data_IF_633623535801
#
_entry.id   IF_633623535801
#
_cell.length_a   1.000
_cell.length_b   1.000
_cell.length_c   1.000
_cell.angle_alpha   90.00
_cell.angle_beta   90.00
_cell.angle_gamma   90.00
#
_symmetry.space_group_name_H-M   'P 1'
#
loop_
_entity.id
_entity.type
_entity.pdbx_description
1 polymer ?
#
# COMPACT_ATOMS: atom_id res chain seq x y z
N UNK A 1 42.35 -8.49 -32.99
CA UNK A 1 42.53 -7.48 -32.82
C UNK A 1 42.01 -7.34 -31.46
N UNK A 2 42.55 -6.89 -29.99
CA UNK A 2 42.04 -6.88 -28.91
C UNK A 2 41.34 -5.06 -28.96
N UNK A 3 40.40 -5.52 -28.34
CA UNK A 3 39.91 -4.29 -27.17
C UNK A 3 38.69 -4.60 -26.48
N UNK A 4 39.46 -4.61 -25.32
CA UNK A 4 39.11 -4.99 -23.47
C UNK A 4 37.72 -4.27 -22.88
N UNK A 5 37.41 -5.46 -22.61
CA UNK A 5 35.77 -4.69 -21.68
C UNK A 5 36.41 -4.29 -20.53
N UNK A 6 36.06 -3.32 -19.55
CA UNK A 6 36.31 -2.94 -18.67
C UNK A 6 35.67 -1.75 -18.23
N UNK A 7 34.32 -2.25 -17.16
CA UNK A 7 33.78 -0.99 -16.28
C UNK A 7 32.26 -1.44 -15.82
N UNK A 8 32.55 -2.63 -14.94
CA UNK A 8 31.10 -3.24 -14.18
C UNK A 8 31.40 -3.64 -12.78
N UNK A 9 32.17 -2.77 -12.13
CA UNK A 9 32.49 -3.07 -11.04
C UNK A 9 32.93 -2.39 -10.03
N UNK A 10 32.11 -0.82 -9.67
CA UNK A 10 32.02 0.05 -9.03
C UNK A 10 31.00 0.07 -8.40
N UNK A 11 30.31 -0.47 -8.38
CA UNK A 11 28.51 -0.29 -7.42
C UNK A 11 28.10 -1.12 -6.40
N UNK A 12 28.87 -2.38 -6.72
CA UNK A 12 28.44 -3.53 -5.68
C UNK A 12 29.49 -3.55 -3.83
N UNK A 13 30.24 -2.81 -4.03
CA UNK A 13 31.46 -2.53 -3.05
C UNK A 13 31.14 -1.49 -1.97
N UNK A 14 30.33 -0.50 -2.53
CA UNK A 14 30.24 0.31 -1.27
C UNK A 14 28.72 0.49 -0.38
N UNK A 15 28.18 -0.89 -0.41
CA UNK A 15 26.68 -1.19 0.24
C UNK A 15 27.76 -2.20 1.08
N UNK A 16 28.41 -2.72 1.11
CA UNK A 16 29.08 -3.84 1.96
C UNK A 16 29.84 -3.10 3.14
N UNK A 17 30.25 -1.77 2.11
CA UNK A 17 31.41 -1.24 3.31
C UNK A 17 30.29 -0.11 4.50
N UNK A 18 29.04 0.39 3.83
CA UNK A 18 28.57 0.82 5.23
C UNK A 18 28.13 -0.28 6.62
N UNK A 19 28.05 -1.29 6.41
CA UNK A 19 27.53 -2.61 7.40
C UNK A 19 28.72 -2.45 8.67
N UNK A 20 30.43 -2.27 8.18
CA UNK A 20 31.32 -2.66 8.75
C UNK A 20 31.45 -1.00 9.56
N UNK A 21 31.37 -0.07 9.31
CA UNK A 21 31.36 1.12 9.75
C UNK A 21 30.51 2.16 11.29
N UNK A 22 29.48 1.07 10.92
CA UNK A 22 27.98 0.75 12.21
C UNK A 22 29.05 0.24 12.94
N UNK A 23 29.96 -0.77 12.66
CA UNK A 23 30.88 -1.49 14.24
C UNK A 23 31.81 -0.55 15.18
N UNK A 24 32.26 0.12 14.49
CA UNK A 24 33.18 0.59 15.67
C UNK A 24 33.05 1.69 16.77
N UNK A 25 31.37 2.23 16.32
CA UNK A 25 31.55 3.64 17.20
C UNK A 25 30.69 3.42 18.58
N UNK A 26 30.36 1.81 18.85
CA UNK A 26 29.44 1.91 20.17
C UNK A 26 30.37 1.33 21.45
N UNK A 27 31.67 1.08 21.29
CA UNK A 27 32.19 1.17 22.21
C UNK A 27 33.44 1.97 22.75
N UNK A 28 32.41 3.19 23.73
CA UNK A 28 33.32 3.90 24.57
C UNK A 28 32.14 5.07 24.42
N UNK A 29 32.34 5.25 26.28
CA UNK A 29 31.52 6.33 27.18
C UNK A 29 30.71 5.90 27.97
N UNK A 30 30.80 5.66 28.91
CA UNK A 30 29.58 5.91 30.41
C UNK A 30 30.63 6.06 31.02
N UNK A 31 30.29 7.19 31.59
CA UNK A 31 30.45 7.91 33.06
C UNK A 31 28.91 9.41 32.65
N UNK A 32 27.86 9.28 33.97
CA UNK A 32 27.28 10.03 34.23
C UNK A 32 27.53 11.11 35.05
N UNK A 33 27.48 12.32 35.26
CA UNK A 33 27.13 12.96 36.28
C UNK A 33 25.83 13.18 37.21
N UNK A 34 25.26 12.87 37.79
CA UNK A 34 23.98 14.01 38.74
C UNK A 34 23.00 14.16 38.27
N UNK A 35 21.94 14.07 38.92
CA UNK A 35 20.28 15.08 38.32
C UNK A 35 20.59 15.96 39.55
N UNK A 36 20.22 17.00 39.42
CA UNK A 36 19.79 18.45 40.76
C UNK A 36 18.26 18.16 40.02
N UNK A 37 17.74 18.12 41.10
CA UNK A 37 15.78 18.69 41.31
C UNK A 37 15.67 20.08 41.39
N UNK A 38 14.94 20.39 40.49
CA UNK A 38 14.16 21.37 40.25
C UNK A 38 12.85 21.35 40.73
N UNK A 39 12.17 21.88 41.68
CA UNK A 39 11.11 21.91 42.23
C UNK A 39 9.76 22.68 40.92
N UNK A 40 8.67 21.84 41.40
CA UNK A 40 7.53 22.07 41.10
C UNK A 40 7.03 22.98 41.67
N UNK A 41 6.63 24.03 40.88
CA UNK A 41 5.46 24.87 41.27
C UNK A 41 4.64 24.90 41.26
N UNK A 42 3.23 24.89 41.89
CA UNK A 42 1.81 24.57 41.34
C UNK A 42 1.32 25.70 41.38
N UNK A 43 0.81 25.29 40.10
CA UNK A 43 -0.52 26.74 39.86
C UNK A 43 -1.74 26.33 40.82
N UNK A 44 -2.52 27.68 40.26
CA UNK A 44 -3.88 27.97 41.74
C UNK A 44 -4.95 27.18 40.81
N UNK A 45 -5.56 26.69 41.99
CA UNK A 45 -7.01 26.05 41.43
C UNK A 45 -7.92 27.12 41.52
N UNK A 46 -8.81 27.12 40.36
CA UNK A 46 -9.98 27.78 40.24
C UNK A 46 -11.06 27.25 40.91
N UNK A 47 -11.94 27.87 41.62
CA UNK A 47 -13.27 27.46 42.28
C UNK A 47 -14.03 27.97 40.96
N UNK A 48 -15.31 26.80 41.09
CA UNK A 48 -16.50 27.17 40.51
C UNK A 48 -16.95 27.88 41.64
N UNK A 49 -17.71 28.89 41.80
CA UNK A 49 -19.35 29.20 42.35
C UNK A 49 -20.61 28.43 41.95
N UNK A 50 -21.08 27.92 43.01
CA UNK A 50 -22.26 26.79 43.24
C UNK A 50 -23.37 27.99 42.87
N UNK A 51 -24.48 27.72 42.12
CA UNK A 51 -26.15 28.55 42.46
C UNK A 51 -26.69 27.76 43.32
N UNK A 52 -26.89 28.46 44.40
CA UNK A 52 -28.33 28.69 45.38
C UNK A 52 -29.25 29.23 44.58
N UNK A 53 -30.41 28.24 44.03
CA UNK A 53 -31.69 29.16 44.11
C UNK A 53 -33.28 27.93 43.91
N UNK A 54 -33.66 27.68 45.07
CA UNK A 54 -34.44 26.52 44.89
C UNK A 54 -36.49 28.00 44.84
N UNK A 55 -36.31 27.33 43.42
CA UNK A 55 -38.13 28.00 43.24
C UNK A 55 -39.20 26.83 43.06
N UNK A 56 -40.38 27.14 43.96
CA UNK A 56 -41.31 25.94 44.06
C UNK A 56 -42.61 26.45 42.44
N UNK A 57 -43.03 24.84 42.16
CA UNK A 57 -43.49 24.38 41.29
C UNK A 57 -44.76 25.08 40.79
N UNK A 58 -45.18 25.94 40.18
CA UNK A 58 -47.00 25.68 39.84
C UNK A 58 -47.27 24.62 38.70
N UNK A 59 -48.35 23.68 39.23
CA UNK A 59 -48.60 23.02 38.08
C UNK A 59 -49.29 23.34 37.16
N UNK A 60 -49.09 23.37 35.95
CA UNK A 60 -49.97 23.87 35.16
C UNK A 60 -50.43 22.50 34.33
N UNK A 61 -51.47 21.86 34.43
CA UNK A 61 -51.70 20.93 33.58
C UNK A 61 -52.08 21.46 32.03
N UNK A 62 -50.97 20.92 30.74
CA UNK A 62 -51.11 20.76 29.89
C UNK A 62 -51.37 19.20 29.22
N UNK A 63 -52.46 19.67 28.01
CA UNK A 63 -53.02 18.43 27.26
C UNK A 63 -51.95 17.86 26.37
N UNK A 64 -51.50 16.57 26.75
CA UNK A 64 -50.40 16.05 25.80
C UNK A 64 -51.06 15.76 24.08
N UNK A 65 -50.18 16.34 23.31
CA UNK A 65 -50.48 16.19 22.14
C UNK A 65 -49.40 14.84 22.02
N UNK A 66 -50.35 14.38 21.50
CA UNK A 66 -49.37 12.88 20.89
C UNK A 66 -48.28 13.25 19.85
N UNK A 67 -47.10 13.28 19.83
CA UNK A 67 -46.02 13.18 19.11
C UNK A 67 -46.25 11.81 18.08
N UNK A 68 -47.11 12.17 16.63
CA UNK A 68 -46.97 11.21 15.67
C UNK A 68 -45.16 10.98 15.69
N UNK A 69 -44.95 9.67 15.93
CA UNK A 69 -43.32 9.24 15.57
C UNK A 69 -43.55 8.88 14.33
N UNK A 70 -42.64 10.21 13.65
CA UNK A 70 -42.57 10.16 12.03
C UNK A 70 -41.69 8.55 11.93
N UNK A 71 -41.98 7.58 10.88
CA UNK A 71 -40.96 6.54 11.01
C UNK A 71 -39.51 7.10 10.77
N UNK A 72 -38.58 6.23 11.47
CA UNK A 72 -37.54 6.77 11.00
C UNK A 72 -37.54 6.14 9.98
N UNK A 73 -36.94 7.05 9.07
CA UNK A 73 -36.22 7.08 7.70
C UNK A 73 -34.93 6.23 8.18
N UNK A 74 -35.29 5.04 7.79
CA UNK A 74 -33.74 4.05 7.79
C UNK A 74 -32.80 4.80 6.67
N UNK A 75 -32.17 5.27 7.11
CA UNK A 75 -30.44 6.20 6.25
C UNK A 75 -29.96 4.75 5.73
N UNK A 76 -30.28 3.98 4.70
CA UNK A 76 -29.42 3.25 4.26
C UNK A 76 -27.99 3.81 4.01
N UNK A 77 -27.31 3.15 4.84
CA UNK A 77 -25.79 3.77 4.55
C UNK A 77 -25.39 3.08 3.42
N UNK A 78 -24.77 4.48 2.18
CA UNK A 78 -24.86 3.85 0.88
C UNK A 78 -23.54 2.31 1.33
N UNK A 79 -23.46 1.79 0.07
CA UNK A 79 -22.60 0.27 0.05
C UNK A 79 -21.27 1.28 -0.78
N UNK A 80 -20.66 0.45 -0.14
CA UNK A 80 -19.19 0.94 -0.89
C UNK A 80 -18.36 -0.50 -1.64
N UNK A 81 -18.35 -0.29 -2.95
CA UNK A 81 -17.60 -1.21 -3.82
C UNK A 81 -16.10 -0.72 -3.78
N UNK A 82 -15.11 -1.34 -4.19
CA UNK A 82 -13.89 -1.07 -4.24
C UNK A 82 -13.44 -1.44 -6.27
N UNK A 83 -12.90 -0.55 -7.03
CA UNK A 83 -12.36 -0.84 -7.86
C UNK A 83 -10.90 -0.80 -7.92
N UNK A 84 -9.93 -1.81 -7.97
CA UNK A 84 -8.89 -1.91 -7.75
C UNK A 84 -7.91 -2.36 -9.35
N UNK A 85 -6.52 -1.53 -9.46
CA UNK A 85 -6.11 -1.98 -10.34
C UNK A 85 -4.45 -1.88 -9.13
N UNK A 86 -3.54 -2.93 -10.14
CA UNK A 86 -1.69 -2.95 -9.36
C UNK A 86 -1.18 -2.52 -10.98
N UNK A 87 0.26 -2.19 -10.34
CA UNK A 87 1.45 -2.18 -11.05
C UNK A 87 2.73 -2.26 -11.05
N UNK A 88 3.15 -2.80 -11.37
CA UNK A 88 4.79 -3.37 -10.81
C UNK A 88 5.66 -3.12 -11.77
N UNK A 89 7.45 -3.34 -11.48
CA UNK A 89 8.17 -2.89 -11.83
C UNK A 89 9.66 -3.43 -11.20
N UNK A 90 10.06 -4.75 -11.87
CA UNK A 90 11.30 -5.07 -11.39
C UNK A 90 12.30 -3.42 -11.73
N UNK A 91 13.69 -3.83 -10.67
CA UNK A 91 14.76 -2.94 -10.48
C UNK A 91 15.05 -3.08 -11.92
N UNK A 92 15.21 -4.21 -12.25
CA UNK A 92 16.21 -4.00 -13.58
C UNK A 92 15.24 -4.33 -15.04
N UNK A 93 14.10 -4.02 -14.72
CA UNK A 93 13.07 -4.43 -15.96
C UNK A 93 12.11 -3.18 -16.45
N UNK A 94 12.50 -3.17 -17.86
CA UNK A 94 11.85 -2.06 -18.10
C UNK A 94 10.64 -1.61 -18.37
N UNK A 95 9.73 -0.34 -18.07
CA UNK A 95 8.59 -0.61 -17.58
C UNK A 95 7.33 -0.17 -18.72
N UNK A 96 6.73 -1.04 -18.84
CA UNK A 96 5.49 -0.90 -19.70
C UNK A 96 4.27 -0.94 -19.43
N UNK A 97 3.43 0.79 -19.73
CA UNK A 97 2.24 0.40 -19.27
C UNK A 97 0.85 -0.52 -19.74
N UNK A 98 1.12 -0.97 -20.50
CA UNK A 98 0.66 -2.04 -21.60
C UNK A 98 0.57 -3.79 -21.22
N UNK A 99 1.88 -3.39 -20.23
CA UNK A 99 1.93 -4.87 -19.85
C UNK A 99 2.44 -4.84 -17.93
N UNK A 100 2.73 -3.55 -17.52
CA UNK A 100 2.74 -3.89 -15.83
C UNK A 100 1.94 -3.43 -15.35
N UNK A 101 0.60 -3.27 -15.57
CA UNK A 101 -0.92 -2.79 -15.20
C UNK A 101 -1.59 -4.32 -15.11
N UNK A 102 -2.21 -4.34 -14.27
CA UNK A 102 -3.30 -5.57 -13.65
C UNK A 102 -4.43 -5.17 -12.76
N UNK A 103 -5.54 -5.13 -13.39
CA UNK A 103 -7.00 -4.77 -13.09
C UNK A 103 -7.91 -5.75 -12.25
N UNK A 104 -8.40 -5.69 -11.27
CA UNK A 104 -8.98 -6.82 -10.53
C UNK A 104 -10.33 -6.72 -10.86
N UNK A 105 -11.01 -7.86 -11.34
CA UNK A 105 -11.83 -7.81 -11.33
C UNK A 105 -12.96 -9.39 -10.84
N UNK A 106 -13.36 -9.53 -9.72
CA UNK A 106 -13.77 -10.19 -8.74
C UNK A 106 -14.74 -11.22 -9.76
N UNK A 107 -15.64 -10.85 -10.87
CA UNK A 107 -15.96 -11.87 -11.12
C UNK A 107 -15.57 -12.51 -12.16
N UNK A 108 -14.39 -12.34 -12.56
CA UNK A 108 -13.51 -13.11 -13.46
C UNK A 108 -12.42 -13.78 -13.10
N UNK A 109 -12.02 -13.34 -11.83
CA UNK A 109 -10.55 -13.86 -10.77
C UNK A 109 -11.19 -14.21 -9.29
N UNK A 110 -10.52 -15.11 -8.82
CA UNK A 110 -10.25 -15.15 -7.39
C UNK A 110 -9.45 -13.80 -6.47
N UNK A 111 -8.11 -13.88 -7.19
CA UNK A 111 -7.38 -13.07 -6.90
C UNK A 111 -6.17 -12.57 -7.77
N UNK A 112 -5.95 -11.22 -7.63
CA UNK A 112 -4.59 -10.53 -8.04
C UNK A 112 -3.41 -10.92 -7.62
N UNK A 113 -2.16 -10.79 -8.24
CA UNK A 113 -1.06 -11.03 -7.92
C UNK A 113 -0.17 -11.96 -7.66
N UNK A 114 -1.40 -13.17 -7.06
CA UNK A 114 -0.80 -14.42 -6.67
C UNK A 114 -1.65 -15.09 -7.52
N UNK A 115 -0.98 -16.72 -7.46
CA UNK A 115 -1.66 -17.63 -8.07
C UNK A 115 -2.48 -19.01 -6.99
N UNK A 116 -2.93 -18.33 -6.69
CA UNK A 116 -3.95 -19.34 -5.68
C UNK A 116 -4.26 -20.84 -6.26
N UNK A 117 -4.39 -20.83 -7.22
CA UNK A 117 -4.64 -22.28 -8.17
C UNK A 117 -3.46 -23.08 -8.10
N UNK A 118 -2.47 -22.89 -8.04
CA UNK A 118 -1.19 -22.91 -9.01
C UNK A 118 -1.35 -24.49 -8.04
N UNK A 119 -0.90 -25.40 -9.12
CA UNK A 119 -0.26 -27.07 -8.10
C UNK A 119 0.98 -27.24 -7.77
N UNK A 120 1.82 -26.27 -8.12
CA UNK A 120 2.98 -26.54 -7.75
C UNK A 120 4.03 -25.02 -7.42
N UNK A 121 5.13 -24.85 -6.64
CA UNK A 121 5.74 -24.35 -6.40
C UNK A 121 6.66 -22.98 -7.40
N UNK A 122 7.06 -24.08 -8.49
CA UNK A 122 7.58 -24.16 -9.49
C UNK A 122 6.25 -23.10 -10.89
N UNK A 123 5.02 -23.41 -11.02
CA UNK A 123 4.01 -23.31 -11.42
C UNK A 123 3.76 -21.33 -10.46
N UNK A 124 3.89 -21.71 -9.53
CA UNK A 124 3.47 -20.07 -9.00
C UNK A 124 4.41 -18.99 -9.32
N UNK A 125 6.44 -19.71 -9.38
CA UNK A 125 7.07 -18.57 -9.42
C UNK A 125 6.94 -18.28 -11.21
N UNK A 126 6.02 -19.00 -11.69
CA UNK A 126 6.39 -18.69 -13.02
C UNK A 126 4.96 -17.86 -13.52
N UNK A 127 3.86 -17.61 -12.55
CA UNK A 127 2.79 -16.80 -13.00
C UNK A 127 2.97 -15.50 -11.97
N UNK A 128 3.92 -15.39 -11.15
CA UNK A 128 4.08 -13.91 -10.47
C UNK A 128 4.16 -13.19 -11.88
N UNK A 129 3.60 -11.93 -11.15
CA UNK A 129 4.09 -10.38 -11.86
C UNK A 129 5.45 -10.38 -12.18
N UNK A 130 5.43 -9.42 -12.79
CA UNK A 130 6.82 -8.55 -13.22
C UNK A 130 7.04 -7.64 -12.30
N UNK A 131 7.54 -8.04 -10.44
CA UNK A 131 7.60 -7.10 -9.36
C UNK A 131 8.68 -7.48 -9.04
N UNK A 132 9.86 -7.87 -9.13
CA UNK A 132 10.95 -8.37 -9.01
C UNK A 132 10.73 -8.96 -7.86
N UNK A 133 11.20 -8.73 -6.21
CA UNK A 133 11.33 -8.90 -4.90
C UNK A 133 10.23 -8.71 -4.09
N UNK A 134 9.03 -7.65 -4.91
CA UNK A 134 7.97 -6.79 -4.41
C UNK A 134 6.88 -8.06 -5.05
N UNK A 135 6.42 -8.20 -3.83
CA UNK A 135 4.44 -8.82 -4.21
C UNK A 135 3.41 -8.30 -3.80
N UNK A 136 2.47 -8.34 -4.59
CA UNK A 136 1.32 -7.77 -3.77
C UNK A 136 0.08 -8.88 -3.86
N UNK A 137 -1.31 -8.48 -3.57
CA UNK A 137 -2.30 -9.36 -3.28
C UNK A 137 -3.81 -8.19 -3.31
N UNK A 138 -4.70 -8.68 -4.02
CA UNK A 138 -6.24 -8.78 -3.85
C UNK A 138 -7.25 -9.33 -4.13
N UNK A 139 -8.13 -10.06 -3.25
CA UNK A 139 -8.74 -11.08 -3.14
C UNK A 139 -10.20 -10.47 -2.84
N UNK A 140 -11.19 -11.37 -2.86
CA UNK A 140 -12.37 -10.90 -2.38
C UNK A 140 -12.25 -12.04 -0.77
N UNK A 141 -13.17 -11.37 0.46
CA UNK A 141 -13.49 -11.73 1.51
C UNK A 141 -14.14 -12.75 1.48
N UNK A 142 -14.05 -14.41 1.62
CA UNK A 142 -15.24 -15.49 1.93
C UNK A 142 -15.75 -15.70 0.58
N UNK A 143 -15.97 -17.34 0.46
CA UNK A 143 -16.66 -17.54 -0.64
C UNK A 143 -18.33 -17.39 -0.68
N UNK A 144 -18.39 -15.96 -1.70
CA UNK A 144 -20.04 -16.10 -2.16
C UNK A 144 -21.34 -16.45 -0.73
N UNK A 145 -21.53 -15.58 -0.42
CA UNK A 145 -23.08 -16.26 0.55
C UNK A 145 -23.86 -15.24 -0.69
N UNK A 146 -24.79 -15.72 -0.54
CA UNK A 146 -26.14 -15.45 -1.70
C UNK A 146 -26.46 -14.12 -1.80
N UNK A 147 -25.54 -13.22 -1.66
CA UNK A 147 -25.55 -11.38 -1.55
C UNK A 147 -24.15 -11.23 -1.92
N UNK A 148 -24.16 -10.47 -2.77
CA UNK A 148 -22.50 -9.61 -3.34
C UNK A 148 -21.71 -8.95 -2.45
N UNK A 149 -21.10 -9.86 -1.47
CA UNK A 149 -20.32 -9.09 -0.43
C UNK A 149 -19.19 -8.44 -1.22
N UNK A 150 -18.73 -7.05 -1.04
CA UNK A 150 -17.70 -6.26 -2.11
C UNK A 150 -16.79 -5.87 -0.76
N UNK A 151 -16.72 -6.83 0.01
CA UNK A 151 -15.34 -6.70 1.22
C UNK A 151 -13.93 -7.55 0.15
N UNK A 152 -13.52 -6.87 0.96
CA UNK A 152 -12.00 -6.96 -0.14
C UNK A 152 -10.64 -6.92 0.65
N UNK A 153 -9.77 -8.18 0.11
CA UNK A 153 -8.37 -8.23 1.18
C UNK A 153 -7.37 -7.66 0.23
N UNK A 154 -5.99 -7.04 0.26
CA UNK A 154 -5.52 -6.75 -0.51
C UNK A 154 -3.77 -6.48 0.49
N UNK A 155 -2.39 -6.30 -0.59
CA UNK A 155 -1.55 -6.09 0.12
C UNK A 155 -0.74 -5.88 -0.63
N UNK A 156 0.28 -5.25 -0.05
CA UNK A 156 1.79 -5.43 -0.89
C UNK A 156 2.69 -5.45 -0.09
N UNK A 157 4.21 -6.53 -0.44
CA UNK A 157 5.48 -6.74 0.40
C UNK A 157 6.00 -6.57 -0.08
N UNK A 158 7.59 -6.10 0.33
CA UNK A 158 8.41 -5.83 -0.59
C UNK A 158 10.00 -6.62 0.24
N UNK A 159 10.25 -7.39 -1.03
CA UNK A 159 11.44 -8.79 -0.45
C UNK A 159 12.65 -7.97 -0.12
N UNK A 160 13.03 -8.54 0.83
CA UNK A 160 14.28 -8.23 1.56
C UNK A 160 15.31 -8.66 0.99
N UNK A 161 16.19 -7.83 -0.50
CA UNK A 161 17.25 -8.27 -1.24
C UNK A 161 18.42 -8.60 -0.30
N UNK A 162 19.02 -8.63 0.33
CA UNK A 162 20.00 -8.84 1.82
C UNK A 162 20.06 -10.48 1.49
N UNK A 163 18.79 -10.99 1.29
CA UNK A 163 18.86 -12.69 1.52
C UNK A 163 19.57 -13.23 0.26
N UNK A 164 19.85 -12.30 -0.97
CA UNK A 164 20.35 -13.07 -1.86
C UNK A 164 21.76 -13.37 -1.88
N UNK A 165 22.56 -12.57 -0.98
CA UNK A 165 23.67 -12.94 -0.73
C UNK A 165 24.05 -14.43 0.45
N UNK A 166 22.70 -14.87 0.64
CA UNK A 166 22.08 -15.88 1.65
C UNK A 166 22.12 -17.45 0.41
N UNK A 167 22.01 -17.28 -0.50
CA UNK A 167 21.74 -18.01 -1.85
C UNK A 167 20.14 -18.45 -1.60
N UNK A 168 19.32 -17.02 -1.06
CA UNK A 168 17.80 -17.20 -1.04
C UNK A 168 17.27 -15.97 -1.97
N UNK A 169 16.28 -16.76 -2.65
CA UNK A 169 15.26 -15.49 -3.70
C UNK A 169 14.39 -14.98 -2.76
N UNK A 170 14.65 -13.23 -2.65
CA UNK A 170 13.82 -12.74 -1.45
C UNK A 170 12.36 -12.79 -1.87
N UNK A 171 12.33 -13.05 -3.12
CA UNK A 171 10.64 -13.40 -3.67
C UNK A 171 10.15 -14.49 -3.57
N UNK A 172 10.82 -15.33 -2.95
CA UNK A 172 9.95 -16.79 -2.40
C UNK A 172 8.96 -15.96 -1.14
N UNK A 173 9.69 -15.14 -0.26
CA UNK A 173 9.19 -15.13 1.34
C UNK A 173 7.53 -14.03 0.76
N UNK A 174 8.22 -12.94 0.33
CA UNK A 174 7.16 -12.10 -0.02
C UNK A 174 6.07 -12.44 -0.58
N UNK A 175 6.51 -13.02 -2.38
CA UNK A 175 5.23 -13.62 -2.57
C UNK A 175 4.70 -14.68 -2.06
N UNK A 176 5.31 -15.96 -0.89
CA UNK A 176 4.37 -16.65 -0.39
C UNK A 176 3.41 -15.89 0.60
N UNK A 177 3.92 -14.79 0.88
CA UNK A 177 3.30 -14.42 2.13
C UNK A 177 2.06 -13.70 1.62
N UNK A 178 1.62 -12.96 0.73
CA UNK A 178 0.61 -12.91 -0.28
C UNK A 178 0.05 -13.54 -0.77
N UNK A 179 0.50 -14.55 -1.14
CA UNK A 179 -0.38 -16.21 -1.54
C UNK A 179 -0.81 -16.60 -0.58
N UNK A 180 -0.38 -16.98 1.08
CA UNK A 180 -1.19 -17.30 2.31
C UNK A 180 -1.69 -16.28 2.50
N UNK A 181 -1.75 -15.07 2.19
CA UNK A 181 -3.09 -14.43 2.94
C UNK A 181 -3.92 -14.00 1.91
N UNK A 182 -4.20 -14.18 0.82
CA UNK A 182 -5.49 -14.32 -0.47
C UNK A 182 -5.56 -15.48 -0.17
N UNK A 183 -5.11 -16.62 0.17
CA UNK A 183 -6.03 -18.21 0.56
C UNK A 183 -6.44 -18.11 1.61
N UNK A 184 -6.27 -17.27 2.99
CA UNK A 184 -7.07 -17.15 4.02
C UNK A 184 -8.06 -16.25 3.55
N UNK A 185 -7.81 -14.76 3.15
CA UNK A 185 -8.76 -14.44 2.88
C UNK A 185 -10.20 -15.02 2.24
N UNK A 186 -9.64 -15.54 1.22
CA UNK A 186 -10.57 -16.22 0.12
C UNK A 186 -11.81 -17.54 1.02
N UNK A 187 -10.74 -18.32 1.58
CA UNK A 187 -11.58 -19.24 2.56
C UNK A 187 -11.70 -18.74 3.85
N UNK A 188 -12.35 -17.94 4.06
CA UNK A 188 -13.09 -17.22 5.38
C UNK A 188 -14.20 -17.20 5.43
N UNK A 189 -14.82 -18.12 6.25
CA UNK A 189 -16.30 -18.41 6.65
C UNK A 189 -16.99 -17.73 7.61
N UNK A 190 -16.09 -16.74 7.70
CA UNK A 190 -17.41 -16.10 9.00
C UNK A 190 -17.02 -14.40 8.35
N UNK A 191 -18.20 -13.80 9.13
CA UNK A 191 -18.66 -12.80 8.20
C UNK A 191 -17.58 -11.10 8.14
N UNK A 192 -17.37 -10.60 6.77
CA UNK A 192 -16.18 -10.10 6.88
C UNK A 192 -15.78 -9.42 7.76
N UNK A 193 -16.64 -8.78 8.35
CA UNK A 193 -15.87 -7.63 9.49
C UNK A 193 -15.37 -8.22 10.93
N UNK A 194 -15.34 -9.67 10.81
CA UNK A 194 -14.53 -10.14 11.71
C UNK A 194 -13.02 -10.75 11.46
N UNK A 195 -12.56 -10.60 9.76
CA UNK A 195 -10.96 -10.61 9.49
C UNK A 195 -10.36 -8.77 10.17
N UNK A 196 -9.67 -9.35 10.51
CA UNK A 196 -8.62 -8.19 10.66
C UNK A 196 -7.49 -7.92 9.96
N UNK A 197 -7.14 -6.96 9.39
CA UNK A 197 -5.76 -6.77 8.73
C UNK A 197 -4.16 -7.59 9.79
N UNK A 198 -4.55 -7.20 10.91
CA UNK A 198 -3.15 -7.80 11.88
C UNK A 198 -3.02 -9.18 11.53
N UNK A 199 -4.84 -9.69 11.46
CA UNK A 199 -4.87 -11.56 11.76
C UNK A 199 -4.64 -12.01 10.34
N UNK A 200 -5.39 -11.50 9.73
CA UNK A 200 -4.44 -11.82 8.08
C UNK A 200 -2.94 -11.69 8.17
N UNK A 201 -2.45 -11.15 8.25
CA UNK A 201 -0.82 -10.43 8.04
C UNK A 201 -0.51 -12.10 9.37
N UNK A 202 -0.99 -12.15 10.49
CA UNK A 202 -0.43 -13.32 11.06
C UNK A 202 -0.76 -14.68 9.95
N UNK A 203 -1.63 -14.80 9.99
CA UNK A 203 -2.06 -16.22 9.50
C UNK A 203 -1.42 -16.31 8.12
N UNK A 204 -1.10 -15.33 7.33
CA UNK A 204 -0.01 -15.56 6.19
C UNK A 204 1.49 -15.81 6.79
N UNK A 205 1.54 -14.86 7.60
CA UNK A 205 3.19 -15.34 8.26
C UNK A 205 2.99 -16.88 9.10
N UNK A 206 2.29 -17.44 9.37
CA UNK A 206 2.21 -18.81 10.35
C UNK A 206 2.86 -19.61 9.16
N UNK A 207 1.84 -19.67 8.27
CA UNK A 207 1.99 -20.30 7.10
C UNK A 207 3.06 -20.31 6.07
N UNK A 208 3.61 -19.34 5.83
CA UNK A 208 5.15 -18.87 5.57
C UNK A 208 6.27 -19.61 6.11
N UNK A 209 6.11 -19.74 7.78
CA UNK A 209 7.21 -20.31 8.37
C UNK A 209 6.68 -22.16 8.35
N UNK A 210 5.47 -21.97 8.41
CA UNK A 210 5.20 -23.18 7.88
C UNK A 210 5.55 -24.48 6.65
N UNK A 211 6.23 -23.68 5.45
CA UNK A 211 6.01 -23.97 3.94
C UNK A 211 7.67 -24.22 4.12
N UNK A 212 8.27 -25.69 4.20
CA UNK A 212 8.93 -26.43 3.66
C UNK A 212 9.88 -25.56 2.71
N UNK A 213 9.25 -25.45 1.79
CA UNK A 213 9.89 -25.12 0.31
C UNK A 213 10.30 -23.48 0.53
N UNK A 214 10.02 -22.85 1.57
CA UNK A 214 10.62 -21.21 2.13
C UNK A 214 11.80 -21.46 2.89
N UNK A 215 12.78 -21.63 3.05
CA UNK A 215 13.80 -21.99 3.92
C UNK A 215 14.16 -20.54 4.46
N UNK A 216 13.99 -19.53 3.76
CA UNK A 216 14.34 -18.24 4.44
C UNK A 216 14.27 -17.22 3.67
N UNK A 217 14.52 -15.92 4.44
CA UNK A 217 13.88 -14.59 3.09
C UNK A 217 13.24 -13.76 4.39
N UNK A 218 12.84 -12.25 3.96
CA UNK A 218 11.96 -11.52 4.95
C UNK A 218 11.38 -10.46 3.86
N UNK A 219 9.92 -9.88 4.38
CA UNK A 219 9.62 -8.62 3.79
C UNK A 219 9.41 -7.96 4.93
N UNK A 220 9.20 -6.63 4.37
CA UNK A 220 8.12 -5.68 5.04
C UNK A 220 6.63 -5.99 4.68
N UNK A 221 5.49 -5.64 4.98
CA UNK A 221 3.86 -6.03 4.91
C UNK A 221 2.90 -4.30 4.77
N UNK A 222 2.38 -4.02 3.98
CA UNK A 222 1.39 -3.61 3.91
C UNK A 222 0.36 -3.94 3.77
N UNK A 223 -0.84 -4.50 4.64
CA UNK A 223 -2.11 -5.16 4.38
C UNK A 223 -3.35 -4.34 5.08
N UNK A 224 -4.52 -4.43 4.40
CA UNK A 224 -5.83 -3.81 4.55
C UNK A 224 -7.20 -5.61 4.14
N UNK A 225 -7.65 -4.32 5.02
CA UNK A 225 -9.27 -4.95 4.58
C UNK A 225 -10.23 -3.97 4.38
N UNK A 226 -11.13 -4.12 3.19
CA UNK A 226 -12.12 -3.10 3.13
C UNK A 226 -13.24 -3.95 3.01
N UNK A 227 -14.26 -3.17 3.87
CA UNK A 227 -15.56 -3.59 3.94
C UNK A 227 -16.72 -2.79 3.07
N UNK A 228 -17.75 -3.29 2.92
CA UNK A 228 -18.78 -2.73 2.18
C UNK A 228 -19.54 -1.51 2.57
N UNK A 229 -19.25 -0.91 4.39
CA UNK A 229 -19.29 0.27 4.73
C UNK A 229 -18.22 1.41 4.81
N UNK A 230 -17.18 1.10 3.66
CA UNK A 230 -16.32 1.58 3.27
C UNK A 230 -15.19 2.27 4.29
N UNK A 231 -15.31 1.20 5.85
CA UNK A 231 -14.66 1.17 6.23
C UNK A 231 -12.81 0.29 6.19
N UNK A 232 -11.99 1.36 5.96
CA UNK A 232 -10.81 0.28 5.90
C UNK A 232 -10.12 -0.27 6.93
N UNK A 233 -9.26 -0.92 7.01
CA UNK A 233 -8.19 -1.81 8.31
C UNK A 233 -7.12 -1.81 7.45
N UNK A 234 -5.85 -1.14 8.30
CA UNK A 234 -4.87 -1.50 7.65
C UNK A 234 -4.16 -2.11 8.69
N UNK A 235 -2.82 -2.74 8.53
CA UNK A 235 -1.82 -2.91 9.52
C UNK A 235 -0.93 -2.95 8.80
N UNK A 236 0.56 -1.98 8.48
CA UNK A 236 1.89 -1.91 8.21
C UNK A 236 2.78 -2.08 9.46
N UNK A 237 3.77 -2.83 8.41
CA UNK A 237 4.79 -3.60 9.46
C UNK A 237 6.17 -3.26 8.20
N UNK A 238 7.11 -2.50 8.72
CA UNK A 238 7.99 -1.58 7.55
C UNK A 238 7.84 -0.23 7.10
N UNK A 239 8.77 0.03 5.81
CA UNK A 239 8.31 1.17 5.16
C UNK A 239 7.91 1.00 3.73
N UNK A 240 7.34 -0.30 3.46
CA UNK A 240 6.36 -0.24 2.17
C UNK A 240 4.88 0.78 3.51
N UNK A 241 3.99 1.09 2.18
CA UNK A 241 2.73 2.21 2.77
C UNK A 241 1.71 2.52 2.35
N UNK A 242 1.18 3.17 2.85
CA UNK A 242 -0.58 3.62 2.68
C UNK A 242 -0.39 4.99 2.37
N UNK A 243 -1.17 5.76 1.32
CA UNK A 243 -1.31 6.99 1.75
C UNK A 243 -3.42 7.52 0.55
N UNK A 244 -3.86 7.64 1.31
CA UNK A 244 -5.48 7.95 1.13
C UNK A 244 -5.63 9.76 1.20
N UNK A 245 -5.84 9.40 -0.35
CA UNK A 245 -6.59 10.56 -1.46
C UNK A 245 -7.92 10.75 -1.16
N UNK A 246 -8.13 12.35 -1.20
CA UNK A 246 -9.66 12.67 -1.12
C UNK A 246 -9.74 14.26 -1.82
N UNK A 247 -10.27 14.62 -2.80
CA UNK A 247 -10.76 15.76 -2.99
C UNK A 247 -9.58 16.52 -3.61
N UNK A 248 -8.36 15.77 -3.90
CA UNK A 248 -6.92 16.55 -4.08
C UNK A 248 -6.35 17.19 -3.06
N UNK A 249 -6.69 16.05 -1.48
CA UNK A 249 -5.75 16.28 -0.21
C UNK A 249 -5.50 15.18 0.37
N UNK A 250 -4.68 14.93 0.77
CA UNK A 250 -3.71 13.89 1.53
C UNK A 250 -4.52 13.77 2.60
N UNK A 251 -5.22 12.79 3.07
CA UNK A 251 -6.50 12.53 4.33
C UNK A 251 -5.61 11.74 4.91
N UNK A 252 -4.35 11.14 4.78
CA UNK A 252 -3.79 9.66 6.17
C UNK A 252 -2.21 9.45 4.46
N UNK A 253 -1.98 9.32 5.53
CA UNK A 253 -0.44 8.22 5.10
C UNK A 253 -0.03 7.42 6.29
N UNK A 254 0.81 6.34 5.66
CA UNK A 254 1.55 5.45 6.56
C UNK A 254 2.66 5.99 7.15
N UNK A 255 2.93 6.29 8.67
CA UNK A 255 4.64 6.32 8.85
C UNK A 255 5.60 5.13 8.85
N UNK A 256 6.45 5.22 8.19
CA UNK A 256 7.59 4.14 7.85
C UNK A 256 7.96 3.73 9.34
N UNK A 257 8.42 2.86 9.61
CA UNK A 257 9.01 1.99 10.62
C UNK A 257 10.42 1.17 10.40
N UNK A 258 10.97 1.77 11.23
CA UNK A 258 12.55 1.29 10.94
C UNK A 258 13.31 1.51 11.88
N UNK A 259 14.64 0.69 12.21
CA UNK A 259 15.55 0.46 13.33
C UNK A 259 16.08 1.55 12.97
N UNK A 260 16.45 2.10 11.78
CA UNK A 260 17.28 2.99 11.35
C UNK A 260 17.42 3.09 9.75
N UNK A 261 18.92 3.92 9.57
CA UNK A 261 18.26 4.41 7.83
C UNK A 261 18.54 3.05 6.80
N UNK A 262 17.42 2.85 6.25
CA UNK A 262 17.04 2.16 5.20
C UNK A 262 17.51 0.30 5.64
N UNK A 263 16.66 0.62 7.39
CA UNK A 263 16.38 -0.57 8.25
C UNK A 263 15.33 -0.74 8.57
N UNK A 264 14.23 -1.32 7.53
CA UNK A 264 13.07 -1.23 7.98
C UNK A 264 12.84 -2.40 8.90
N UNK A 265 11.42 -2.21 9.48
CA UNK A 265 11.02 -3.80 10.21
C UNK A 265 10.54 -4.21 9.44
N UNK A 266 10.77 -5.57 9.15
CA UNK A 266 10.50 -7.09 8.75
C UNK A 266 10.21 -8.20 9.47
N UNK A 267 9.29 -9.09 8.45
CA UNK A 267 8.95 -10.38 8.93
C UNK A 267 10.07 -11.16 8.12
N UNK A 268 10.78 -11.99 9.11
CA UNK A 268 11.89 -13.16 8.48
C UNK A 268 11.84 -14.06 9.10
N UNK A 269 12.19 -14.87 8.17
CA UNK A 269 12.84 -16.67 8.12
C UNK A 269 14.50 -16.93 8.39
N UNK A 270 15.19 -16.53 9.84
CA UNK A 270 15.94 -16.64 9.75
C UNK A 270 16.52 -18.50 10.44
N UNK A 271 17.52 -19.08 8.97
CA UNK A 271 17.92 -20.57 9.93
C UNK A 271 18.27 -20.74 10.92
N UNK A 272 18.20 -21.47 11.44
CA UNK A 272 19.14 -21.54 13.06
C UNK A 272 20.83 -22.17 12.60
N UNK A 273 21.28 -22.08 11.65
CA UNK A 273 22.90 -22.15 11.49
C UNK A 273 23.23 -20.82 11.46
N UNK A 274 22.28 -19.74 11.05
CA UNK A 274 22.42 -18.70 10.73
C UNK A 274 22.28 -17.50 12.06
N UNK A 275 21.40 -18.61 12.78
CA UNK A 275 21.27 -17.35 14.37
C UNK A 275 22.56 -17.77 15.44
N UNK A 276 22.69 -19.37 14.96
CA UNK A 276 23.71 -19.70 15.57
C UNK A 276 25.82 -19.32 15.25
N UNK A 277 25.61 -18.91 13.67
CA UNK A 277 26.85 -18.15 13.26
C UNK A 277 26.94 -16.76 13.84
N UNK A 278 25.65 -15.98 14.05
CA UNK A 278 25.37 -14.95 14.83
C UNK A 278 25.58 -14.60 16.18
N UNK A 279 25.40 -15.49 16.71
CA UNK A 279 26.03 -15.85 18.14
C UNK A 279 27.44 -16.42 18.31
N UNK A 280 27.75 -17.03 18.01
CA UNK A 280 29.55 -17.25 18.18
C UNK A 280 30.21 -15.65 17.82
N UNK A 281 29.61 -14.82 16.48
CA UNK A 281 30.39 -13.83 16.66
C UNK A 281 29.73 -12.44 17.50
N UNK A 282 29.27 -12.64 18.16
CA UNK A 282 28.21 -11.47 18.72
C UNK A 282 27.64 -10.68 18.24
N UNK A 283 26.84 -11.42 17.13
CA UNK A 283 25.62 -10.47 16.12
C UNK A 283 24.31 -10.93 16.65
N UNK A 284 23.27 -10.35 16.23
CA UNK A 284 22.03 -10.35 16.52
C UNK A 284 21.28 -10.38 15.26
N UNK A 285 20.37 -11.03 15.26
CA UNK A 285 19.02 -10.27 14.08
C UNK A 285 18.30 -9.96 14.47
N UNK A 286 17.87 -8.95 13.57
CA UNK A 286 16.54 -7.58 13.80
C UNK A 286 15.25 -8.75 13.54
N UNK A 287 14.33 -9.06 14.47
CA UNK A 287 13.41 -9.76 13.85
C UNK A 287 11.71 -8.55 14.84
N UNK A 288 11.33 -9.23 12.95
CA UNK A 288 9.86 -8.52 13.31
C UNK A 288 8.92 -9.71 13.65
N UNK A 289 7.61 -9.16 14.34
CA UNK A 289 6.76 -10.10 13.96
C UNK A 289 4.97 -9.34 13.45
N UNK A 290 4.12 -9.88 12.94
CA UNK A 290 2.60 -9.16 12.92
C UNK A 290 2.36 -8.82 13.99
N UNK A 291 2.74 -8.82 15.44
CA UNK A 291 2.08 -8.40 16.32
C UNK A 291 3.10 -6.59 16.33
N UNK A 292 3.64 -6.63 16.07
CA UNK A 292 4.69 -5.24 16.03
C UNK A 292 3.97 -4.48 15.12
N UNK A 293 3.12 -4.56 13.52
CA UNK A 293 2.80 -4.03 12.76
C UNK A 293 1.26 -3.34 13.36
N UNK A 294 1.54 -1.63 12.78
CA UNK A 294 0.76 -0.58 13.35
C UNK A 294 -0.56 -0.55 12.45
N UNK A 295 -2.05 -0.71 12.71
CA UNK A 295 -3.10 -0.77 12.79
C UNK A 295 -3.57 0.75 12.90
N UNK A 296 -4.47 0.94 11.48
CA UNK A 296 -5.10 2.36 11.32
C UNK A 296 -6.58 1.50 10.57
N UNK A 297 -7.56 2.52 11.18
CA UNK A 297 -8.51 2.55 10.91
C UNK A 297 -9.20 4.08 9.69
N UNK A 298 -9.57 3.49 8.69
CA UNK A 298 -9.81 4.64 7.77
C UNK A 298 -11.11 4.57 7.27
N UNK A 299 -11.79 5.24 6.70
CA UNK A 299 -13.42 5.39 5.75
C UNK A 299 -13.16 6.24 4.88
N UNK A 300 -13.23 5.32 3.50
CA UNK A 300 -12.88 5.94 2.50
C UNK A 300 -15.01 6.25 2.22
N UNK A 301 -14.68 7.13 1.38
CA UNK A 301 -16.25 7.73 0.36
C UNK A 301 -16.41 7.64 -0.92
N UNK A 302 -17.03 7.80 -1.47
CA UNK A 302 -17.42 7.71 -3.04
C UNK A 302 -16.21 8.74 -3.68
N UNK A 303 -15.39 8.39 -4.44
CA UNK A 303 -14.44 9.06 -4.95
C UNK A 303 -12.98 9.09 -4.67
N UNK A 304 -13.40 8.82 -3.47
CA UNK A 304 -11.46 7.97 -2.53
C UNK A 304 -10.45 8.00 -3.24
N UNK A 305 -9.60 8.08 -3.26
CA UNK A 305 -8.48 6.97 -3.75
C UNK A 305 -7.34 6.34 -2.73
N UNK A 306 -7.13 5.15 -2.28
CA UNK A 306 -6.03 4.99 -1.46
C UNK A 306 -4.90 4.04 -2.42
N UNK A 307 -4.41 4.14 -2.05
CA UNK A 307 -2.49 3.46 -2.52
C UNK A 307 -1.80 2.82 -1.41
N UNK A 308 -1.42 1.57 -1.77
CA UNK A 308 -0.74 0.89 -1.08
C UNK A 308 0.65 0.92 -2.04
N UNK A 309 1.72 1.11 -1.62
CA UNK A 309 3.08 1.48 -2.13
C UNK A 309 4.28 0.34 -1.43
N UNK A 310 5.36 -0.29 -2.02
CA UNK A 310 6.18 -0.76 -1.29
C UNK A 310 7.54 0.59 -1.33
N UNK A 311 8.57 0.24 -0.88
CA UNK A 311 9.42 1.44 -0.85
C UNK A 311 10.24 2.57 -1.96
N UNK A 312 10.20 1.43 -3.09
CA UNK A 312 10.57 2.15 -4.69
C UNK A 312 9.73 2.86 -5.15
N UNK A 313 8.46 3.39 -4.61
CA UNK A 313 7.98 4.05 -4.94
C UNK A 313 8.22 5.40 -3.68
N UNK A 314 7.98 5.46 -2.72
CA UNK A 314 8.37 6.14 -1.53
C UNK A 314 9.85 6.81 -1.56
N UNK A 315 10.52 6.01 -1.21
CA UNK A 315 12.15 6.73 -1.70
C UNK A 315 12.69 7.38 -2.73
N UNK A 316 11.12 7.43 -4.04
CA UNK A 316 11.69 7.93 -5.42
C UNK A 316 10.60 9.64 -5.25
N UNK A 317 9.23 9.46 -4.54
CA UNK A 317 8.09 10.10 -4.59
C UNK A 317 7.85 10.56 -2.94
N UNK A 318 7.66 12.21 -2.97
CA UNK A 318 7.10 12.15 -2.21
C UNK A 318 5.52 12.60 -1.86
N UNK A 319 5.09 13.02 -1.00
CA UNK A 319 3.45 12.95 -0.79
C UNK A 319 2.86 13.90 -1.93
N UNK A 320 3.66 14.60 -1.73
CA UNK A 320 2.88 15.69 -2.71
C UNK A 320 3.14 15.53 -4.60
N UNK A 321 3.97 14.65 -4.53
CA UNK A 321 4.38 14.05 -6.00
C UNK A 321 3.48 12.95 -6.46
N UNK A 322 3.18 12.19 -5.39
CA UNK A 322 1.94 11.55 -5.73
C UNK A 322 0.15 12.18 -5.64
N UNK A 323 0.53 13.16 -4.93
CA UNK A 323 -1.14 14.02 -4.97
C UNK A 323 -1.20 14.47 -6.26
N UNK A 324 0.00 15.29 -6.97
CA UNK A 324 -0.32 15.89 -8.16
C UNK A 324 -0.27 15.37 -8.94
N UNK A 325 0.03 13.62 -9.27
CA UNK A 325 0.03 12.83 -10.03
C UNK A 325 -1.77 12.23 -10.18
N UNK A 326 -2.17 12.28 -8.45
CA UNK A 326 -3.31 11.46 -9.10
C UNK A 326 -4.45 12.46 -9.12
N UNK A 327 -3.92 13.50 -8.76
CA UNK A 327 -5.25 14.65 -8.95
C UNK A 327 -5.04 15.22 -10.32
N UNK A 328 -4.17 15.38 -10.99
CA UNK A 328 -3.81 15.51 -12.47
C UNK A 328 -4.52 14.31 -12.93
N UNK A 329 -4.59 13.10 -12.83
CA UNK A 329 -5.50 11.69 -13.64
C UNK A 329 -7.25 11.98 -13.38
N UNK A 330 -7.47 12.07 -11.98
CA UNK A 330 -8.86 12.56 -11.40
C UNK A 330 -9.64 13.61 -12.39
N UNK A 331 -8.80 14.78 -12.29
CA UNK A 331 -9.14 15.69 -13.25
C UNK A 331 -9.36 15.94 -14.47
N UNK A 332 -8.26 14.98 -15.19
CA UNK A 332 -8.23 14.79 -16.49
C UNK A 332 -9.44 13.95 -17.27
N UNK A 333 -9.65 13.01 -16.37
CA UNK A 333 -10.47 11.60 -16.41
C UNK A 333 -12.26 12.32 -16.30
N UNK A 334 -12.34 13.32 -15.64
CA UNK A 334 -13.55 13.71 -14.86
C UNK A 334 -13.98 13.27 -13.99
N UNK A 335 -13.34 12.34 -13.19
CA UNK A 335 -13.66 11.88 -12.26
C UNK A 335 -13.77 12.20 -10.90
N UNK A 336 -12.77 13.58 -10.65
CA UNK A 336 -12.94 14.75 -9.82
C UNK A 336 -13.11 15.97 -10.45
N UNK A 337 -14.29 16.72 -10.09
CA UNK A 337 -14.33 18.51 -10.70
C UNK A 337 -14.14 19.41 -10.17
N UNK A 338 -13.68 20.20 -10.19
CA UNK A 338 -13.72 21.65 -9.77
C UNK A 338 -15.26 22.08 -9.40
N UNK A 339 -15.59 22.38 -8.26
CA UNK A 339 -16.95 23.01 -8.06
C UNK A 339 -17.20 24.62 -9.04
N UNK A 340 -18.22 24.36 -9.39
CA UNK A 340 -18.78 25.79 -9.53
C UNK A 340 -19.24 26.80 -8.30
N UNK A 341 -19.19 26.06 -6.94
CA UNK A 341 -19.88 26.91 -6.50
C UNK A 341 -18.31 27.45 -5.41
N UNK A 342 -18.88 28.62 -5.37
CA UNK A 342 -17.83 28.94 -4.23
C UNK A 342 -17.64 28.87 -3.18
N UNK A 343 -16.13 28.20 -2.51
CA UNK A 343 -15.55 27.39 -1.38
C UNK A 343 -15.68 25.65 -1.58
N UNK A 344 -16.08 25.14 -2.16
CA UNK A 344 -16.51 23.74 -2.26
C UNK A 344 -15.22 23.16 -2.92
N UNK A 345 -14.51 23.69 -3.93
CA UNK A 345 -13.04 23.45 -4.20
C UNK A 345 -13.28 21.96 -4.79
N UNK A 346 -12.62 20.84 -5.04
CA UNK A 346 -12.84 19.64 -6.12
C UNK A 346 -14.09 18.89 -5.39
N UNK A 347 -14.36 18.18 -5.95
CA UNK A 347 -15.63 16.71 -5.34
C UNK A 347 -15.39 16.17 -6.25
N UNK A 348 -15.81 14.49 -5.97
CA UNK A 348 -15.71 13.72 -6.85
C UNK A 348 -16.92 13.44 -8.18
N UNK A 349 -17.29 12.46 -9.25
CA UNK A 349 -18.29 13.06 -10.11
C UNK A 349 -19.28 12.14 -9.70
N UNK A 350 -20.60 12.19 -10.03
CA UNK A 350 -21.44 11.26 -9.37
C UNK A 350 -21.14 9.64 -10.33
N UNK A 351 -22.24 9.24 -9.11
CA UNK A 351 -22.29 7.25 -9.31
C UNK A 351 -21.74 6.59 -10.57
N UNK A 352 -22.57 7.52 -11.64
CA UNK A 352 -22.67 6.67 -13.30
C UNK A 352 -21.41 6.96 -13.86
N UNK A 353 -21.31 8.55 -13.74
CA UNK A 353 -19.60 9.22 -14.27
C UNK A 353 -18.34 7.54 -13.66
N UNK A 354 -18.49 7.67 -12.48
CA UNK A 354 -17.38 7.12 -11.79
C UNK A 354 -16.94 5.84 -11.87
N UNK A 355 -18.48 4.80 -11.76
CA UNK A 355 -18.95 3.38 -12.35
C UNK A 355 -18.19 3.24 -13.51
N UNK A 356 -18.86 4.08 -14.42
CA UNK A 356 -18.33 4.03 -15.70
C UNK A 356 -16.51 4.30 -15.86
N UNK A 357 -16.37 5.47 -15.48
CA UNK A 357 -14.86 5.96 -15.68
C UNK A 357 -14.01 4.43 -15.05
N UNK A 358 -14.43 3.74 -14.00
CA UNK A 358 -13.46 2.53 -13.31
C UNK A 358 -14.06 0.99 -14.09
N UNK A 359 -14.99 0.97 -14.96
CA UNK A 359 -15.63 -0.20 -15.02
C UNK A 359 -14.76 -0.64 -16.97
N UNK A 360 -14.15 -1.63 -17.50
CA UNK A 360 -13.65 -2.31 -18.01
C UNK A 360 -13.26 -1.63 -19.24
N UNK A 361 -14.52 -0.56 -19.75
CA UNK A 361 -13.75 -0.09 -21.00
C UNK A 361 -14.14 1.55 -21.19
N UNK A 362 -14.10 1.56 -19.64
CA UNK A 362 -14.31 3.21 -19.26
C UNK A 362 -13.01 4.32 -19.85
N UNK A 363 -12.24 4.34 -20.29
CA UNK A 363 -10.76 5.25 -20.85
C UNK A 363 -10.59 5.01 -22.44
N UNK A 364 -11.86 3.83 -23.08
CA UNK A 364 -11.62 3.36 -24.48
C UNK A 364 -12.05 4.81 -25.08
N UNK A 365 -13.23 4.96 -24.55
CA UNK A 365 -13.53 6.54 -25.32
C UNK A 365 -13.14 7.57 -25.39
N UNK A 366 -12.42 8.02 -24.32
CA UNK A 366 -11.42 9.26 -24.26
C UNK A 366 -9.99 8.83 -25.68
N UNK A 367 -10.00 7.64 -25.26
CA UNK A 367 -8.69 7.75 -26.15
C UNK A 367 -8.91 7.53 -27.91
N UNK A 368 -9.97 7.06 -27.69
CA UNK A 368 -10.97 7.26 -29.31
C UNK A 368 -10.81 8.36 -29.86
N UNK A 369 -11.39 9.64 -29.07
CA UNK A 369 -11.76 10.84 -29.37
C UNK A 369 -10.19 11.53 -29.93
N UNK A 370 -8.92 11.31 -29.81
CA UNK A 370 -8.21 11.83 -29.08
C UNK A 370 -7.04 11.49 -30.85
N UNK A 371 -7.13 10.06 -31.50
CA UNK A 371 -6.76 9.66 -32.62
C UNK A 371 -7.61 10.64 -33.78
N UNK A 372 -6.91 11.42 -34.80
CA UNK A 372 -7.58 11.82 -36.14
C UNK A 372 -7.75 10.91 -37.18
N UNK A 373 -9.54 10.68 -37.65
CA UNK A 373 -9.92 9.74 -38.39
C UNK A 373 -8.83 9.40 -39.41
N UNK A 374 -7.80 8.69 -39.95
CA UNK A 374 -7.54 8.09 -40.84
C UNK A 374 -8.19 6.90 -41.15
N UNK A 375 -8.69 7.43 -41.89
CA UNK A 375 -9.43 6.18 -42.95
C UNK A 375 -9.24 4.94 -43.21
N UNK A 376 -9.34 3.59 -42.89
CA UNK A 376 -8.69 2.63 -43.21
C UNK A 376 -9.71 1.40 -43.24
N UNK A 377 -10.24 0.58 -43.96
CA UNK A 377 -11.04 -0.49 -44.18
C UNK A 377 -10.55 -1.39 -42.94
N UNK A 378 -12.30 -1.63 -42.25
CA UNK A 378 -12.67 -2.32 -41.54
C UNK A 378 -12.15 -3.96 -42.48
N UNK A 379 -11.33 -4.95 -42.31
CA UNK A 379 -11.45 -6.11 -42.10
C UNK A 379 -11.55 -6.95 -40.97
N UNK A 380 -12.90 -7.27 -40.50
CA UNK A 380 -13.46 -8.21 -39.61
C UNK A 380 -12.22 -9.36 -39.82
N UNK A 381 -11.47 -9.57 -38.85
CA UNK A 381 -10.91 -11.21 -38.39
C UNK A 381 -11.04 -11.28 -37.08
N UNK A 382 -11.87 -11.95 -36.38
CA UNK A 382 -12.74 -12.52 -35.49
C UNK A 382 -11.41 -13.58 -35.11
N UNK A 383 -10.11 -12.70 -34.23
CA UNK A 383 -8.92 -13.96 -33.55
C UNK A 383 -9.45 -13.57 -32.38
N UNK A 384 -9.25 -15.22 -31.49
CA UNK A 384 -9.92 -15.25 -30.58
C UNK A 384 -8.68 -13.95 -29.29
N UNK A 385 -9.66 -13.51 -28.39
CA UNK A 385 -9.55 -12.31 -27.62
C UNK A 385 -8.81 -13.21 -26.65
N UNK A 386 -6.99 -12.53 -26.22
CA UNK A 386 -6.12 -13.14 -25.69
C UNK A 386 -6.47 -12.67 -24.35
N UNK A 387 -6.66 -13.61 -23.32
CA UNK A 387 -7.28 -12.87 -22.01
C UNK A 387 -6.68 -11.72 -21.14
N UNK A 388 -5.96 -11.28 -21.83
CA UNK A 388 -4.83 -9.59 -21.56
C UNK A 388 -5.35 -8.47 -22.01
N UNK A 389 -6.74 -8.85 -22.29
CA UNK A 389 -7.45 -7.51 -22.85
C UNK A 389 -7.03 -6.35 -21.98
N UNK A 390 -6.27 -5.44 -22.46
CA UNK A 390 -5.62 -4.19 -21.86
C UNK A 390 -7.49 -3.39 -21.45
N UNK A 391 -8.08 -3.65 -20.66
CA UNK A 391 -9.30 -2.35 -20.19
C UNK A 391 -8.73 -1.46 -19.45
N UNK A 392 -8.08 -0.11 -20.07
CA UNK A 392 -7.95 1.04 -19.57
C UNK A 392 -9.11 1.14 -18.26
N UNK A 393 -9.08 1.31 -17.61
CA UNK A 393 -9.54 2.35 -16.48
C UNK A 393 -9.19 3.19 -15.60
N UNK A 394 -9.95 3.69 -14.66
CA UNK A 394 -9.50 5.41 -14.17
C UNK A 394 -8.35 4.61 -13.43
N UNK A 395 -8.24 3.37 -12.38
CA UNK A 395 -7.64 3.10 -11.65
C UNK A 395 -6.35 2.58 -12.37
N UNK A 396 -6.02 1.91 -13.33
CA UNK A 396 -5.56 1.51 -14.07
C UNK A 396 -4.21 2.46 -14.76
N UNK A 397 -4.87 3.92 -14.80
CA UNK A 397 -4.49 4.53 -15.56
C UNK A 397 -3.44 5.70 -13.98
N UNK A 398 -4.02 5.61 -12.95
CA UNK A 398 -3.61 6.20 -11.80
C UNK A 398 -2.19 5.00 -11.30
N UNK A 399 -2.50 4.08 -11.02
CA UNK A 399 -1.79 2.90 -10.86
C UNK A 399 -0.19 3.05 -11.65
N UNK A 400 -0.38 2.70 -12.90
CA UNK A 400 0.83 2.65 -14.09
C UNK A 400 0.91 4.71 -13.82
N UNK A 401 0.46 5.66 -14.05
CA UNK A 401 0.96 6.75 -14.09
C UNK A 401 1.98 7.01 -12.42
N UNK A 402 1.91 6.37 -11.45
CA UNK A 402 2.69 6.51 -10.30
C UNK A 402 3.37 5.61 -10.18
N UNK A 403 3.72 4.07 -10.56
CA UNK A 403 4.97 3.22 -10.44
C UNK A 403 5.55 3.82 -12.47
N UNK A 404 5.23 4.52 -13.23
CA UNK A 404 6.11 4.56 -14.14
C UNK A 404 6.64 6.00 -14.02
N UNK A 405 6.18 6.80 -12.92
CA UNK A 405 7.07 7.94 -12.56
C UNK A 405 8.04 7.34 -11.48
N UNK A 406 7.57 6.91 -10.27
CA UNK A 406 8.33 5.74 -9.62
C UNK A 406 9.85 5.70 -10.38
N UNK A 407 9.81 4.81 -11.68
CA UNK A 407 10.52 4.46 -11.85
C UNK A 407 11.12 5.11 -12.83
N UNK A 408 11.03 6.16 -13.57
CA UNK A 408 11.70 7.47 -14.51
C UNK A 408 12.32 8.32 -13.08
N UNK A 409 11.84 8.68 -11.70
CA UNK A 409 12.30 9.15 -10.82
C UNK A 409 13.52 8.78 -10.44
N UNK A 410 13.60 7.33 -10.37
CA UNK A 410 14.83 6.31 -9.53
C UNK A 410 15.84 6.14 -10.87
N UNK A 411 15.85 6.17 -11.46
CA UNK A 411 17.21 6.38 -12.60
C UNK A 411 17.34 7.80 -12.79
N UNK A 412 16.99 8.99 -12.18
CA UNK A 412 17.23 10.45 -12.47
C UNK A 412 18.51 10.70 -11.60
N UNK A 413 19.87 10.71 -11.81
CA UNK A 413 20.66 10.93 -11.35
C UNK A 413 20.51 12.17 -10.63
N UNK A 414 20.09 13.08 -11.36
CA UNK A 414 19.90 15.04 -10.52
C UNK A 414 18.74 14.86 -10.04
N UNK A 415 17.88 13.90 -9.59
CA UNK A 415 17.01 14.45 -8.77
C UNK A 415 16.89 13.64 -7.33
N UNK A 416 17.00 14.59 -6.50
CA UNK A 416 16.95 14.35 -5.08
C UNK A 416 15.87 13.45 -4.37
N UNK A 417 15.28 12.05 -4.53
CA UNK A 417 14.46 11.68 -4.11
C UNK A 417 14.00 11.94 -2.18
N UNK A 418 13.27 11.41 -2.08
CA UNK A 418 13.10 11.50 -0.19
C UNK A 418 14.49 10.30 0.12
N UNK A 419 14.82 9.17 -0.30
CA UNK A 419 15.87 8.36 0.03
C UNK A 419 16.77 9.05 0.08
N UNK A 420 17.32 10.06 -1.25
CA UNK A 420 18.70 10.72 -0.97
C UNK A 420 19.19 11.71 -0.31
N UNK A 421 17.86 12.55 0.13
CA UNK A 421 17.31 13.50 1.17
C UNK A 421 17.75 12.85 2.26
N UNK A 422 17.31 11.96 2.45
CA UNK A 422 17.35 11.24 3.82
C UNK A 422 18.52 10.45 4.21
N UNK A 423 19.31 10.01 2.85
CA UNK A 423 20.78 9.78 3.17
C UNK A 423 21.80 10.44 3.46
N UNK A 424 21.81 11.74 2.88
CA UNK A 424 22.39 12.83 3.08
C UNK A 424 22.47 13.26 4.24
N UNK A 425 21.05 13.07 5.24
CA UNK A 425 20.88 13.78 6.82
C UNK A 425 21.53 12.39 7.55
N UNK A 426 21.45 11.96 7.60
CA UNK A 426 22.19 10.56 8.29
C UNK A 426 23.49 10.33 8.04
N UNK A 427 24.02 10.89 7.02
CA UNK A 427 25.85 10.72 6.75
C UNK A 427 26.37 12.15 6.06
N UNK A 428 26.42 12.88 6.66
CA UNK A 428 26.62 13.94 5.97
C UNK A 428 28.05 13.64 5.85
N UNK A 429 28.10 14.41 4.40
CA UNK A 429 29.68 13.82 3.76
C UNK A 429 29.62 12.46 3.02
N UNK A 430 28.49 12.13 2.73
CA UNK A 430 27.98 11.34 1.53
C UNK A 430 27.56 11.94 0.50
N UNK A 431 27.97 11.78 -0.54
CA UNK A 431 27.39 12.30 -1.44
C UNK A 431 26.48 11.29 -2.57
N UNK A 432 25.49 10.64 -1.91
CA UNK A 432 24.18 10.03 -2.74
C UNK A 432 23.37 11.16 -3.09
N UNK A 433 23.31 10.82 -4.74
CA UNK A 433 22.51 12.07 -5.28
C UNK A 433 21.32 11.19 -5.96
N UNK A 434 20.59 11.50 -6.26
CA UNK A 434 19.34 11.01 -7.44
C UNK A 434 18.35 10.42 -6.67
N UNK A 435 17.85 9.30 -7.70
CA UNK A 435 16.93 8.22 -7.20
C UNK A 435 17.61 7.08 -6.66
N UNK A 436 16.65 6.60 -5.85
CA UNK A 436 17.43 4.68 -5.85
C UNK A 436 16.72 3.65 -6.15
N UNK A 437 17.26 3.20 -7.02
CA UNK A 437 16.62 2.07 -8.15
C UNK A 437 15.98 0.85 -7.72
N UNK A 438 14.95 1.01 -7.12
CA UNK A 438 14.64 -1.00 -6.70
C UNK A 438 13.40 -1.23 -7.83
N UNK A 439 12.62 -2.48 -6.79
CA UNK A 439 11.92 -2.94 -7.57
C UNK A 439 10.30 -2.28 -6.61
N UNK A 440 9.41 -2.20 -7.87
CA UNK A 440 7.94 -1.31 -7.53
C UNK A 440 7.22 -2.14 -7.58
N UNK A 441 6.16 -1.68 -6.61
CA UNK A 441 4.56 -2.24 -6.59
C UNK A 441 3.46 -1.59 -5.77
N UNK A 442 2.57 -1.29 -6.73
CA UNK A 442 1.65 0.05 -6.46
C UNK A 442 0.25 -0.80 -6.40
N UNK A 443 -0.69 -0.73 -5.36
CA UNK A 443 -2.32 -1.38 -5.86
C UNK A 443 -2.73 0.46 -5.71
N UNK A 444 -3.79 0.49 -6.29
CA UNK A 444 -4.49 1.64 -6.65
C UNK A 444 -5.98 1.09 -6.09
N UNK A 445 -7.01 1.60 -5.15
CA UNK A 445 -8.32 1.30 -4.99
C UNK A 445 -9.09 2.80 -4.98
N UNK A 446 -10.07 2.64 -5.81
CA UNK A 446 -10.97 3.90 -6.09
C UNK A 446 -12.61 3.12 -4.89
N UNK A 447 -12.68 3.79 -4.46
CA UNK A 447 -14.20 3.94 -3.84
C UNK A 447 -15.25 4.23 -4.65
N UNK A 448 -16.25 3.52 -4.53
CA UNK A 448 -17.84 4.19 -5.36
C UNK A 448 -18.61 3.32 -4.75
N UNK A 449 -19.41 4.59 -4.73
CA UNK A 449 -20.93 4.15 -4.00
C UNK A 449 -21.43 3.73 -5.07
N UNK A 450 -22.55 2.32 -4.14
CA UNK A 450 -23.14 1.37 -4.94
C UNK A 450 -25.08 2.15 -4.67
#
# INVERSE_FOLDING_TARGET
MIVSASSSRACGSACSSLQAVARERLTGVLSSPAARSQSLRRLPRFRFPQPLGTCQSVCQTHSSRAFHSTPACQSHTPRISYRVAASSSSKTGRFLPTKNVYNFNPELQEALGVAVDAPTPAVKRKRRPDSGEDAFFVSSVGHYSSSPDYSIAFAVADGVGGWAESRVDPADFSHGLCDYMAQTALSWEKPAEQLRAKALLQAGYDRVVADESIRAGGCTASVGIGLEDGRIELANLGDSGSVLLRQAAVHHYSIPQTHGFNTPYQLSIIPPRMRQQASIFGGAFLEDFPRDAVTTTLHMHHGDVLMLATDGVFDNLNNQDILKLVTSRMIYTGAWTASTTPNTGITPSDRETLDRLTGPEGLSSLISSSTPESTSNKSKSATASNPHDHSYTLQSLVAASIAGEAKLASMDLRRDGPFAKEAQRYYPGDYYHGGKVDDIAVLIIVAVEE
#
